data_IF_073213976292
#
_entry.id   IF_073213976292
#
_cell.length_a   1.000
_cell.length_b   1.000
_cell.length_c   1.000
_cell.angle_alpha   90.00
_cell.angle_beta   90.00
_cell.angle_gamma   90.00
#
_symmetry.space_group_name_H-M   'P 1'
#
loop_
_entity.id
_entity.type
_entity.pdbx_description
1 polymer ?
#
# COMPACT_ATOMS: atom_id res chain seq x y z
N UNK A 1 54.08 16.79 -16.52
CA UNK A 1 52.48 17.39 -17.23
C UNK A 1 52.89 18.98 -17.83
N UNK A 2 52.94 19.12 -19.39
CA UNK A 2 53.54 20.65 -19.98
C UNK A 2 52.20 21.19 -19.34
N UNK A 3 52.35 22.89 -19.36
CA UNK A 3 50.80 23.93 -19.27
C UNK A 3 50.13 23.69 -19.86
N UNK A 4 50.16 23.51 -21.21
CA UNK A 4 49.48 22.86 -22.33
C UNK A 4 48.31 21.32 -22.38
N UNK A 5 48.86 20.89 -21.83
CA UNK A 5 48.38 19.46 -21.21
C UNK A 5 47.62 19.55 -20.14
N UNK A 6 47.89 20.64 -19.50
CA UNK A 6 46.77 21.02 -18.28
C UNK A 6 45.48 21.82 -18.98
N UNK A 7 45.85 22.74 -19.76
CA UNK A 7 44.88 23.66 -19.97
C UNK A 7 44.06 22.56 -21.07
N UNK A 8 44.21 21.94 -21.99
CA UNK A 8 43.52 21.09 -23.16
C UNK A 8 42.89 19.83 -21.67
N UNK A 9 43.48 19.47 -20.78
CA UNK A 9 42.82 18.68 -20.11
C UNK A 9 41.78 19.37 -19.36
N UNK A 10 41.75 20.65 -18.85
CA UNK A 10 40.61 21.63 -18.27
C UNK A 10 39.55 21.60 -19.01
N UNK A 11 40.06 22.60 -20.33
CA UNK A 11 38.91 22.83 -21.68
C UNK A 11 37.96 21.40 -21.55
N UNK A 12 38.67 20.08 -21.74
CA UNK A 12 38.43 18.93 -21.86
C UNK A 12 36.96 17.94 -20.99
N UNK A 13 37.49 18.77 -19.54
CA UNK A 13 36.69 18.40 -18.43
C UNK A 13 35.51 19.17 -18.52
N UNK A 14 35.61 20.09 -18.27
CA UNK A 14 34.67 21.45 -18.72
C UNK A 14 33.43 21.16 -19.79
N UNK A 15 34.10 20.85 -21.18
CA UNK A 15 33.06 20.54 -21.92
C UNK A 15 32.26 18.83 -21.77
N UNK A 16 33.52 17.87 -21.04
CA UNK A 16 32.45 16.98 -20.82
C UNK A 16 31.23 17.00 -19.73
N UNK A 17 31.52 17.99 -18.47
CA UNK A 17 30.72 18.40 -17.61
C UNK A 17 29.64 19.25 -18.27
N UNK A 18 29.94 20.02 -19.25
CA UNK A 18 28.41 20.57 -19.76
C UNK A 18 27.51 19.46 -20.68
N UNK A 19 28.13 18.89 -21.17
CA UNK A 19 27.56 18.16 -22.19
C UNK A 19 26.84 16.91 -20.88
N UNK A 20 27.20 16.42 -20.04
CA UNK A 20 26.49 15.22 -19.27
C UNK A 20 25.39 16.08 -18.21
N UNK A 21 26.28 17.15 -17.53
CA UNK A 21 24.96 18.14 -16.88
C UNK A 21 24.07 18.69 -17.68
N UNK A 22 24.01 18.83 -18.82
CA UNK A 22 22.95 19.46 -20.03
C UNK A 22 22.39 18.42 -20.35
N UNK A 23 22.64 16.78 -20.73
CA UNK A 23 21.59 15.64 -20.87
C UNK A 23 21.20 15.33 -19.60
N UNK A 24 22.02 15.26 -18.41
CA UNK A 24 21.07 15.34 -17.34
C UNK A 24 20.43 16.13 -16.69
N UNK A 25 20.22 17.40 -17.32
CA UNK A 25 18.95 17.93 -16.42
C UNK A 25 17.65 18.21 -17.57
N UNK A 26 18.15 17.63 -18.82
CA UNK A 26 16.69 17.08 -20.06
C UNK A 26 15.78 15.59 -19.17
N UNK A 27 16.41 14.41 -18.74
CA UNK A 27 16.32 13.45 -17.84
C UNK A 27 15.90 13.73 -16.68
N UNK A 28 16.52 14.41 -16.04
CA UNK A 28 15.40 14.39 -14.56
C UNK A 28 14.67 15.92 -14.91
N UNK A 29 14.29 16.66 -15.76
CA UNK A 29 13.32 17.19 -15.72
C UNK A 29 11.96 16.66 -16.46
N UNK A 30 11.94 15.53 -16.86
CA UNK A 30 11.08 14.05 -17.05
C UNK A 30 10.77 13.57 -15.65
N UNK A 31 11.93 12.81 -15.28
CA UNK A 31 12.00 11.62 -14.10
C UNK A 31 11.67 12.57 -12.94
N UNK A 32 12.16 13.93 -12.23
CA UNK A 32 11.45 14.04 -11.39
C UNK A 32 11.20 15.84 -11.15
N UNK A 33 11.60 16.66 -11.79
CA UNK A 33 11.12 17.89 -11.61
C UNK A 33 9.44 18.01 -12.24
N UNK A 34 9.16 17.75 -13.65
CA UNK A 34 8.10 17.52 -13.91
C UNK A 34 6.81 17.04 -12.83
N UNK A 35 7.45 15.72 -12.40
CA UNK A 35 6.56 14.54 -11.34
C UNK A 35 6.01 15.81 -9.72
N UNK A 36 7.87 16.11 -9.73
CA UNK A 36 7.54 17.04 -8.28
C UNK A 36 6.62 18.05 -8.06
N UNK A 37 6.42 19.05 -9.37
CA UNK A 37 5.97 20.05 -9.17
C UNK A 37 4.34 19.53 -9.47
N UNK A 38 4.19 18.89 -10.40
CA UNK A 38 2.40 18.08 -10.14
C UNK A 38 1.83 18.01 -9.16
N UNK A 39 2.66 17.60 -8.03
CA UNK A 39 2.47 16.64 -6.90
C UNK A 39 2.14 17.56 -5.81
N UNK A 40 3.73 18.80 -5.87
CA UNK A 40 3.14 19.72 -5.08
C UNK A 40 2.39 21.16 -5.12
N UNK A 41 1.78 20.86 -6.46
CA UNK A 41 0.59 21.86 -7.13
C UNK A 41 -0.65 21.31 -6.58
N UNK A 42 -0.85 20.21 -6.74
CA UNK A 42 -1.99 19.72 -6.04
C UNK A 42 -2.40 19.58 -4.66
N UNK A 43 -0.85 19.76 -4.03
CA UNK A 43 -1.00 19.69 -2.26
C UNK A 43 -1.89 18.74 -1.58
N UNK A 44 -1.41 17.94 -1.57
CA UNK A 44 -2.06 16.88 -0.77
C UNK A 44 -2.20 17.33 1.36
N UNK A 45 -3.24 16.63 1.50
CA UNK A 45 -3.16 16.70 3.02
C UNK A 45 -2.29 16.09 3.42
N UNK A 46 -0.77 16.64 4.56
CA UNK A 46 0.24 15.72 5.13
C UNK A 46 -0.49 15.03 6.39
N UNK A 47 -1.02 14.76 6.34
CA UNK A 47 -1.91 14.10 7.55
C UNK A 47 -2.30 12.74 7.00
N UNK A 48 -2.08 11.68 6.86
CA UNK A 48 -2.73 10.53 6.09
C UNK A 48 -3.74 10.05 6.81
N UNK A 49 -4.84 9.98 6.06
CA UNK A 49 -6.30 9.30 5.97
C UNK A 49 -6.65 7.75 6.00
N UNK A 50 -7.54 7.21 6.15
CA UNK A 50 -7.24 5.43 6.26
C UNK A 50 -7.74 5.11 4.61
N UNK A 51 -7.47 4.28 4.03
CA UNK A 51 -8.31 3.69 2.48
C UNK A 51 -7.97 2.29 2.82
N UNK A 52 -9.04 1.63 2.23
CA UNK A 52 -9.44 0.38 2.72
C UNK A 52 -9.61 -0.25 0.78
N UNK A 53 -9.00 -1.08 0.56
CA UNK A 53 -9.06 -2.12 -0.56
C UNK A 53 -10.55 -2.51 -0.79
N UNK A 54 -11.15 -2.38 -2.29
CA UNK A 54 -12.97 -2.59 -2.50
C UNK A 54 -12.65 -3.66 -3.22
N UNK A 55 -11.69 -3.17 -4.32
CA UNK A 55 -11.53 -4.10 -5.44
C UNK A 55 -10.09 -3.97 -6.09
N UNK A 56 -9.73 -5.36 -6.01
CA UNK A 56 -8.31 -5.27 -6.60
C UNK A 56 -7.92 -6.51 -8.10
N UNK A 57 -8.19 -5.70 -9.62
CA UNK A 57 -8.26 -5.99 -10.48
C UNK A 57 -7.07 -6.30 -11.72
N UNK A 58 -6.58 -7.39 -12.13
CA UNK A 58 -5.42 -6.98 -13.13
C UNK A 58 -6.03 -7.32 -14.28
N UNK A 59 -6.44 -6.22 -15.21
CA UNK A 59 -7.30 -5.89 -16.56
C UNK A 59 -6.19 -6.94 -17.37
N UNK A 60 -5.25 -6.78 -17.25
CA UNK A 60 -3.93 -7.25 -18.67
C UNK A 60 -4.27 -8.89 -18.58
N UNK A 61 -5.03 -9.52 -17.46
CA UNK A 61 -4.66 -11.05 -17.25
C UNK A 61 -6.16 -11.62 -17.78
N UNK A 62 -7.31 -10.92 -17.69
CA UNK A 62 -8.48 -10.87 -18.17
C UNK A 62 -8.45 -11.45 -20.04
N UNK A 63 -8.93 -12.92 -20.03
CA UNK A 63 -9.07 -13.16 -21.57
C UNK A 63 -9.97 -12.56 -22.13
N UNK A 64 -9.51 -11.64 -23.40
CA UNK A 64 -10.59 -11.23 -23.77
C UNK A 64 -11.72 -11.39 -24.51
N UNK A 65 -12.84 -11.17 -24.25
CA UNK A 65 -14.02 -11.74 -24.90
C UNK A 65 -14.46 -10.70 -26.49
N UNK A 66 -13.89 -11.42 -26.94
CA UNK A 66 -14.04 -10.82 -28.37
C UNK A 66 -12.37 -10.31 -29.12
N UNK A 67 -11.64 -9.92 -30.03
CA UNK A 67 -11.24 -9.20 -31.32
C UNK A 67 -10.82 -8.11 -30.54
N UNK A 68 -10.95 -7.98 -29.32
CA UNK A 68 -10.82 -6.68 -28.52
C UNK A 68 -9.76 -6.92 -27.59
N UNK A 69 -8.32 -6.50 -27.37
CA UNK A 69 -7.43 -6.57 -26.11
C UNK A 69 -8.20 -5.61 -25.28
N UNK A 70 -8.34 -5.97 -24.62
CA UNK A 70 -8.61 -5.09 -22.91
C UNK A 70 -7.62 -3.55 -22.83
N UNK A 71 -8.42 -2.44 -23.35
CA UNK A 71 -7.33 -1.56 -23.07
C UNK A 71 -7.31 -1.11 -21.72
N UNK A 72 -6.20 -0.78 -21.30
CA UNK A 72 -5.79 -0.49 -19.75
C UNK A 72 -5.60 1.32 -19.75
N UNK A 73 -7.29 1.32 -19.22
CA UNK A 73 -7.29 2.78 -18.72
C UNK A 73 -6.41 3.26 -17.92
N UNK A 74 -6.37 3.02 -16.92
CA UNK A 74 -5.07 3.64 -15.85
C UNK A 74 -4.48 2.39 -15.04
N UNK A 75 -3.48 2.69 -14.39
CA UNK A 75 -2.66 1.46 -13.68
C UNK A 75 -2.47 2.14 -12.49
N UNK A 76 -2.54 1.19 -11.08
CA UNK A 76 -2.34 1.98 -10.00
C UNK A 76 -0.50 2.31 -9.62
N UNK A 77 0.31 1.51 -10.01
CA UNK A 77 1.43 1.47 -10.30
C UNK A 77 2.26 1.03 -11.72
N UNK A 78 2.79 1.57 -12.48
CA UNK A 78 3.63 1.05 -13.52
C UNK A 78 5.10 1.51 -12.75
N UNK A 79 6.08 0.53 -13.71
CA UNK A 79 7.45 0.60 -13.72
C UNK A 79 7.95 1.23 -14.55
N UNK A 80 8.84 1.91 -14.44
CA UNK A 80 9.62 2.71 -15.68
C UNK A 80 8.45 3.46 -16.04
N UNK A 81 8.62 5.03 -15.63
CA UNK A 81 7.70 5.92 -16.37
C UNK A 81 7.89 6.90 -18.10
N UNK A 82 8.95 6.49 -18.46
CA UNK A 82 9.24 6.69 -20.10
C UNK A 82 8.79 5.56 -21.39
N UNK A 83 8.51 4.10 -20.41
CA UNK A 83 7.88 3.59 -20.94
C UNK A 83 6.47 3.05 -21.27
N UNK A 84 6.05 2.72 -22.76
CA UNK A 84 4.40 2.87 -23.33
C UNK A 84 3.84 1.41 -22.53
N UNK A 85 4.57 0.68 -22.39
CA UNK A 85 4.29 -0.81 -21.83
C UNK A 85 3.88 -1.15 -20.47
N UNK A 86 3.22 -0.36 -19.92
CA UNK A 86 3.07 -0.64 -18.40
C UNK A 86 2.04 -2.34 -17.97
N UNK A 87 2.95 -3.22 -17.72
CA UNK A 87 2.64 -4.51 -17.14
C UNK A 87 3.48 -4.68 -16.18
N UNK A 88 2.42 -4.92 -15.07
CA UNK A 88 0.47 -5.59 -15.00
C UNK A 88 -0.26 -4.15 -15.01
N UNK A 89 -1.30 -4.34 -15.56
CA UNK A 89 -2.80 -3.48 -15.50
C UNK A 89 -3.10 -3.40 -14.39
N UNK A 90 -2.73 -3.40 -13.21
CA UNK A 90 -3.29 -3.76 -11.76
C UNK A 90 -4.37 -2.49 -11.13
N UNK A 91 -5.51 -2.37 -11.26
CA UNK A 91 -6.57 -1.35 -10.93
C UNK A 91 -7.11 -1.42 -9.68
N UNK A 92 -6.53 -1.05 -8.99
CA UNK A 92 -6.89 -1.00 -7.46
C UNK A 92 -7.86 0.41 -6.60
N UNK A 93 -9.04 -0.07 -6.52
CA UNK A 93 -10.64 1.00 -5.85
C UNK A 93 -10.46 0.55 -4.64
N UNK A 94 -10.70 1.70 -3.91
CA UNK A 94 -10.56 1.89 -2.09
C UNK A 94 -11.67 2.67 -2.19
N UNK A 95 -12.03 2.48 -0.80
CA UNK A 95 -12.76 3.71 -0.24
C UNK A 95 -12.08 4.13 1.21
N UNK A 96 -11.70 5.60 0.82
CA UNK A 96 -11.05 6.35 1.75
C UNK A 96 -12.16 7.46 2.54
N UNK A 97 -11.59 7.67 4.00
CA UNK A 97 -12.25 7.37 5.42
C UNK A 97 -11.37 8.74 5.86
N UNK A 98 -11.26 9.20 7.16
CA UNK A 98 -10.64 10.08 8.31
C UNK A 98 -10.64 8.65 9.19
N UNK A 99 -9.39 8.56 9.66
CA UNK A 99 -8.37 7.93 10.90
C UNK A 99 -9.74 8.04 11.92
N UNK A 100 -9.99 6.81 12.28
CA UNK A 100 -10.76 6.56 13.49
C UNK A 100 -10.21 6.79 14.91
N UNK A 101 -11.11 6.70 16.06
CA UNK A 101 -10.47 7.21 17.45
C UNK A 101 -9.17 6.13 17.80
N UNK A 102 -8.46 6.54 18.34
CA UNK A 102 -7.63 6.01 19.41
C UNK A 102 -8.20 5.42 20.80
N UNK A 103 -7.95 4.16 20.96
CA UNK A 103 -8.48 3.71 22.06
C UNK A 103 -7.18 2.90 22.90
N UNK A 104 -7.17 2.86 24.34
CA UNK A 104 -6.43 2.56 24.99
C UNK A 104 -7.03 1.45 26.45
N UNK A 105 -6.99 -0.08 25.79
CA UNK A 105 -7.75 -0.70 27.78
C UNK A 105 -6.47 -0.80 28.63
N UNK A 106 -6.76 -0.63 29.37
CA UNK A 106 -5.20 -0.85 30.54
C UNK A 106 -6.07 -1.76 31.49
N UNK A 107 -4.60 -2.07 32.08
CA UNK A 107 -4.65 -3.66 33.30
C UNK A 107 -5.26 -4.99 32.65
N UNK A 108 -5.11 -4.95 31.40
CA UNK A 108 -5.78 -6.66 30.77
C UNK A 108 -5.22 -7.80 31.08
N UNK A 109 -6.08 -8.96 31.67
CA UNK A 109 -5.26 -10.10 31.88
C UNK A 109 -6.55 -11.00 31.07
N UNK A 110 -5.83 -12.07 31.13
CA UNK A 110 -6.27 -13.41 29.80
C UNK A 110 -6.43 -12.99 28.80
N UNK A 111 -5.53 -11.89 27.90
CA UNK A 111 -5.83 -11.74 26.65
C UNK A 111 -5.56 -13.27 25.96
N UNK A 112 -6.17 -13.34 24.82
CA UNK A 112 -6.43 -14.34 23.86
C UNK A 112 -6.01 -13.23 22.87
N UNK A 113 -5.25 -13.51 22.04
CA UNK A 113 -5.27 -13.43 20.69
C UNK A 113 -5.48 -14.95 19.67
N UNK A 114 -6.57 -14.84 19.04
CA UNK A 114 -6.80 -15.78 17.80
C UNK A 114 -6.39 -15.12 16.72
N UNK A 115 -5.63 -16.15 15.66
CA UNK A 115 -5.84 -15.88 14.38
C UNK A 115 -6.84 -16.23 13.13
N UNK A 116 -8.01 -15.75 13.12
CA UNK A 116 -9.28 -16.34 12.65
C UNK A 116 -9.00 -16.49 10.69
N UNK A 117 -7.77 -16.44 10.79
CA UNK A 117 -7.08 -16.32 8.99
C UNK A 117 -7.67 -17.59 8.32
N UNK A 118 -8.36 -16.94 7.53
CA UNK A 118 -9.35 -18.28 6.89
C UNK A 118 -8.50 -18.65 5.61
N UNK A 119 -7.44 -19.65 6.37
CA UNK A 119 -6.10 -20.22 5.28
C UNK A 119 -5.02 -19.30 5.31
N UNK A 120 -3.92 -19.85 6.20
CA UNK A 120 -2.21 -19.79 5.23
C UNK A 120 -2.67 -20.12 3.86
N UNK A 121 -2.73 -19.62 2.98
CA UNK A 121 -2.60 -20.16 1.70
C UNK A 121 -1.39 -20.86 1.39
N UNK A 122 -0.61 -19.85 2.11
CA UNK A 122 1.11 -20.38 2.03
C UNK A 122 1.29 -21.93 2.29
N UNK A 123 0.49 -22.40 3.24
CA UNK A 123 0.49 -23.73 3.63
C UNK A 123 -0.23 -24.66 3.12
N UNK A 124 -1.31 -24.68 2.22
CA UNK A 124 -2.15 -25.43 1.49
C UNK A 124 -1.37 -25.57 0.57
N UNK A 125 -1.16 -26.73 0.37
CA UNK A 125 -0.66 -27.53 -1.17
C UNK A 125 -1.88 -27.04 -2.60
N UNK A 126 -0.98 -26.03 -3.25
CA UNK A 126 -1.55 -25.75 -4.59
C UNK A 126 -1.96 -27.40 -5.60
N UNK A 127 -3.17 -27.17 -6.24
CA UNK A 127 -3.50 -27.94 -7.18
C UNK A 127 -3.72 -27.34 -8.51
N UNK A 128 -2.87 -27.65 -10.00
CA UNK A 128 -2.42 -27.16 -10.77
C UNK A 128 -3.85 -28.43 -11.76
N UNK A 129 -4.43 -28.80 -11.29
CA UNK A 129 -5.43 -29.68 -12.42
C UNK A 129 -4.79 -30.23 -13.24
N UNK A 130 -3.54 -31.17 -13.09
CA UNK A 130 -3.15 -31.56 -14.65
C UNK A 130 -2.60 -32.97 -14.11
N UNK A 131 -2.76 -34.12 -14.89
CA UNK A 131 -2.16 -35.23 -14.77
C UNK A 131 -3.20 -36.20 -13.32
N UNK A 132 -4.55 -35.73 -13.76
CA UNK A 132 -4.92 -36.51 -12.39
C UNK A 132 -5.37 -35.58 -11.04
N UNK A 133 -4.47 -34.93 -11.04
CA UNK A 133 -4.47 -33.95 -9.72
C UNK A 133 -5.54 -33.69 -8.75
N UNK A 134 -7.03 -33.15 -9.32
CA UNK A 134 -8.05 -33.15 -9.44
C UNK A 134 -9.41 -34.42 -9.72
N UNK A 135 -8.96 -35.73 -9.94
CA UNK A 135 -9.80 -36.14 -10.22
C UNK A 135 -10.67 -36.83 -8.63
N UNK A 136 -9.66 -36.54 -7.20
CA UNK A 136 -10.17 -37.03 -6.37
C UNK A 136 -11.02 -35.92 -5.16
N UNK A 137 -10.78 -34.24 -5.92
CA UNK A 137 -10.82 -33.41 -5.00
C UNK A 137 -12.10 -33.47 -4.36
N UNK A 138 -12.37 -33.34 -2.60
CA UNK A 138 -13.29 -33.33 -1.90
C UNK A 138 -13.34 -32.18 -1.40
N UNK A 139 -14.62 -31.35 -1.38
CA UNK A 139 -14.41 -30.01 -0.40
C UNK A 139 -14.50 -28.63 -1.05
N UNK A 140 -14.32 -27.78 -0.53
CA UNK A 140 -14.26 -26.22 -1.09
C UNK A 140 -12.56 -25.99 -1.68
N UNK A 141 -12.90 -25.21 -2.92
CA UNK A 141 -11.17 -24.85 -3.65
C UNK A 141 -11.55 -23.39 -4.07
N UNK A 142 -10.48 -23.13 -3.94
CA UNK A 142 -10.36 -21.34 -4.62
C UNK A 142 -9.42 -21.29 -5.51
N UNK A 143 -9.78 -21.11 -6.78
CA UNK A 143 -8.93 -20.96 -8.02
C UNK A 143 -8.81 -19.86 -8.71
N UNK A 144 -9.49 -18.50 -7.79
CA UNK A 144 -9.59 -17.13 -8.26
C UNK A 144 -8.10 -16.50 -8.69
N UNK A 145 -6.92 -17.24 -8.30
CA UNK A 145 -5.84 -16.42 -8.38
C UNK A 145 -5.46 -16.98 -9.91
N UNK A 146 -5.62 -15.67 -11.26
CA UNK A 146 -4.99 -15.88 -12.27
C UNK A 146 -3.84 -15.88 -12.49
N UNK A 147 -3.09 -16.77 -13.52
CA UNK A 147 -2.29 -17.31 -13.75
C UNK A 147 -1.42 -18.69 -13.98
N UNK A 148 -1.36 -19.29 -12.98
CA UNK A 148 -1.10 -20.61 -12.63
C UNK A 148 -2.20 -21.83 -12.74
N UNK A 149 -3.39 -21.90 -12.81
CA UNK A 149 -4.27 -22.57 -12.40
C UNK A 149 -4.22 -23.43 -11.60
N UNK A 150 -3.73 -22.72 -10.12
CA UNK A 150 -3.70 -23.41 -8.89
C UNK A 150 -4.78 -22.85 -7.96
N UNK A 151 -5.70 -24.11 -7.62
CA UNK A 151 -6.46 -24.39 -6.84
C UNK A 151 -5.85 -24.57 -5.57
N UNK A 152 -6.61 -23.59 -4.52
CA UNK A 152 -6.25 -24.19 -3.06
C UNK A 152 -7.42 -24.52 -2.14
N UNK A 153 -7.02 -25.91 -1.47
CA UNK A 153 -8.25 -26.52 -0.68
C UNK A 153 -8.24 -25.03 0.47
N UNK A 154 -9.95 -25.02 0.49
CA UNK A 154 -10.31 -23.96 1.52
C UNK A 154 -11.16 -23.95 2.84
N UNK A 155 -11.59 -25.37 1.89
CA UNK A 155 -12.37 -25.95 2.99
C UNK A 155 -12.67 -26.16 4.82
N UNK A 156 -11.81 -26.28 5.27
CA UNK A 156 -11.42 -26.03 6.90
C UNK A 156 -11.74 -24.61 7.00
N UNK A 157 -11.07 -23.56 6.91
CA UNK A 157 -11.28 -22.18 7.00
C UNK A 157 -12.68 -21.39 6.56
N UNK A 158 -13.46 -21.81 5.33
CA UNK A 158 -14.91 -20.87 5.56
C UNK A 158 -15.95 -22.09 5.27
N UNK A 159 -17.42 -21.18 5.92
CA UNK A 159 -18.72 -22.07 5.69
C UNK A 159 -19.22 -21.17 4.96
N UNK A 160 -19.46 -21.75 3.68
CA UNK A 160 -20.68 -21.07 3.15
C UNK A 160 -22.06 -21.10 2.84
N UNK A 161 -23.15 -20.32 2.62
CA UNK A 161 -24.33 -20.99 2.54
C UNK A 161 -24.64 -21.32 0.74
N UNK A 162 -24.70 -22.39 0.60
CA UNK A 162 -24.45 -23.59 -0.26
C UNK A 162 -25.85 -23.03 -1.59
N UNK A 163 -25.27 -21.87 -2.52
CA UNK A 163 -26.10 -21.38 -3.82
C UNK A 163 -25.03 -22.03 -4.85
N UNK A 164 -25.00 -23.37 -5.39
CA UNK A 164 -24.07 -23.90 -6.34
C UNK A 164 -24.51 -23.59 -7.42
N UNK A 165 -23.85 -23.28 -8.94
CA UNK A 165 -24.18 -23.28 -10.06
C UNK A 165 -25.14 -25.26 -10.77
N UNK A 166 -25.89 -25.08 -11.24
CA UNK A 166 -26.36 -26.02 -11.89
C UNK A 166 -25.48 -26.76 -12.91
N UNK A 167 -24.31 -26.30 -13.09
CA UNK A 167 -23.24 -27.01 -14.06
C UNK A 167 -22.55 -27.36 -13.29
N UNK A 168 -21.81 -28.65 -13.32
CA UNK A 168 -21.24 -29.64 -12.92
C UNK A 168 -19.92 -29.46 -13.66
N UNK A 169 -18.72 -29.45 -13.85
CA UNK A 169 -17.48 -29.97 -13.89
C UNK A 169 -17.01 -30.94 -13.41
N UNK A 170 -16.84 -32.12 -14.27
CA UNK A 170 -16.13 -33.09 -14.19
C UNK A 170 -14.48 -33.31 -14.24
N UNK A 171 -13.87 -33.79 -13.39
CA UNK A 171 -12.83 -34.18 -13.13
C UNK A 171 -11.97 -34.79 -13.56
N UNK A 172 -11.06 -35.56 -14.84
CA UNK A 172 -10.89 -37.00 -14.73
C UNK A 172 -9.32 -37.19 -14.62
N UNK A 173 -8.84 -38.28 -15.09
CA UNK A 173 -7.31 -38.58 -14.57
C UNK A 173 -6.60 -37.87 -15.75
N UNK A 174 -6.83 -37.05 -16.27
CA UNK A 174 -5.80 -36.13 -17.62
C UNK A 174 -6.13 -35.16 -17.15
N UNK A 175 -7.24 -34.40 -17.47
CA UNK A 175 -7.91 -32.67 -16.88
C UNK A 175 -9.30 -32.82 -16.93
N UNK A 176 -9.91 -31.97 -16.09
CA UNK A 176 -11.27 -31.38 -15.89
C UNK A 176 -11.95 -30.97 -17.47
N UNK A 177 -13.33 -31.18 -17.49
CA UNK A 177 -13.77 -30.72 -18.92
C UNK A 177 -13.84 -29.32 -19.02
N UNK A 178 -13.51 -28.63 -18.08
CA UNK A 178 -13.43 -26.75 -18.00
C UNK A 178 -12.72 -26.74 -16.92
N UNK A 179 -11.84 -25.60 -17.07
CA UNK A 179 -10.82 -24.84 -15.95
C UNK A 179 -11.87 -24.59 -14.86
N UNK A 180 -11.22 -24.98 -13.22
CA UNK A 180 -11.86 -24.44 -12.32
C UNK A 180 -11.27 -22.95 -12.47
N UNK A 181 -12.74 -21.72 -12.09
CA UNK A 181 -12.43 -21.12 -11.58
C UNK A 181 -13.54 -20.41 -10.90
N UNK A 182 -12.68 -19.61 -10.30
CA UNK A 182 -13.74 -18.72 -8.84
C UNK A 182 -13.58 -19.66 -7.83
N UNK A 183 -14.37 -19.94 -6.78
CA UNK A 183 -14.67 -20.97 -6.05
C UNK A 183 -15.50 -21.92 -6.46
N UNK A 184 -14.91 -23.41 -6.09
CA UNK A 184 -15.74 -24.79 -6.78
C UNK A 184 -16.17 -25.37 -5.58
N UNK A 185 -16.99 -26.11 -5.29
CA UNK A 185 -17.37 -27.27 -4.36
C UNK A 185 -16.94 -28.52 -5.43
N UNK A 186 -16.07 -29.56 -4.31
CA UNK A 186 -16.17 -30.50 -5.23
C UNK A 186 -16.67 -32.03 -4.55
N UNK A 187 -16.89 -32.80 -5.15
CA UNK A 187 -17.14 -34.21 -4.52
C UNK A 187 -16.45 -35.34 -5.25
N UNK A 188 -15.32 -35.95 -4.76
CA UNK A 188 -15.02 -37.17 -5.63
C UNK A 188 -14.91 -36.20 -6.88
N UNK A 189 -13.96 -35.15 -7.29
CA UNK A 189 -13.70 -34.54 -8.40
C UNK A 189 -14.77 -33.98 -9.50
N UNK A 190 -15.92 -34.35 -8.96
CA UNK A 190 -17.32 -33.69 -9.40
C UNK A 190 -17.48 -32.00 -8.68
N UNK A 191 -16.84 -30.77 -9.52
CA UNK A 191 -16.45 -29.87 -9.13
C UNK A 191 -17.86 -28.93 -9.55
N UNK A 192 -18.50 -28.05 -8.71
CA UNK A 192 -19.67 -27.22 -9.12
C UNK A 192 -19.41 -26.04 -8.79
N UNK A 193 -18.83 -24.92 -9.58
CA UNK A 193 -19.03 -23.70 -9.38
C UNK A 193 -19.98 -22.42 -8.98
N UNK A 194 -19.74 -22.20 -8.01
CA UNK A 194 -20.47 -21.76 -6.89
C UNK A 194 -20.53 -20.18 -7.68
N UNK A 195 -22.03 -20.19 -8.14
CA UNK A 195 -22.39 -19.05 -9.19
C UNK A 195 -22.27 -17.80 -8.96
N UNK A 196 -21.90 -17.47 -7.87
CA UNK A 196 -21.80 -15.95 -7.09
C UNK A 196 -20.99 -15.45 -6.38
N UNK A 197 -19.29 -15.67 -6.57
CA UNK A 197 -18.21 -15.81 -5.52
C UNK A 197 -18.08 -14.73 -5.29
N UNK A 198 -18.02 -13.48 -6.11
CA UNK A 198 -17.74 -12.10 -5.50
C UNK A 198 -19.17 -11.03 -4.47
N UNK A 199 -20.39 -12.21 -4.38
CA UNK A 199 -21.14 -12.18 -3.36
C UNK A 199 -21.37 -13.18 -2.15
N UNK A 200 -20.64 -14.20 -3.06
CA UNK A 200 -20.22 -15.33 -1.90
C UNK A 200 -18.98 -14.85 -0.50
N UNK A 201 -18.20 -14.19 -0.70
CA UNK A 201 -17.46 -13.80 0.63
C UNK A 201 -17.97 -12.64 1.33
N UNK A 202 -19.15 -12.22 0.47
CA UNK A 202 -20.33 -11.38 1.90
C UNK A 202 -20.64 -12.88 2.34
N UNK A 203 -21.31 -13.66 2.23
CA UNK A 203 -22.29 -15.43 2.44
C UNK A 203 -21.45 -16.44 2.89
N UNK A 204 -20.17 -16.11 3.04
CA UNK A 204 -18.96 -16.98 4.23
C UNK A 204 -18.45 -16.35 5.11
N UNK A 205 -18.92 -17.40 6.10
CA UNK A 205 -18.59 -16.74 7.28
C UNK A 205 -17.09 -17.45 7.76
N UNK A 206 -16.05 -16.94 8.08
CA UNK A 206 -14.84 -17.73 8.89
C UNK A 206 -15.14 -18.53 9.63
N UNK A 207 -14.49 -19.62 9.77
CA UNK A 207 -14.33 -20.76 10.65
C UNK A 207 -13.47 -20.74 11.74
N UNK A 208 -13.38 -19.77 12.73
CA UNK A 208 -12.85 -19.83 13.84
C UNK A 208 -13.43 -20.70 14.64
N UNK A 209 -12.75 -21.79 15.30
CA UNK A 209 -13.29 -22.81 16.82
C UNK A 209 -12.14 -22.69 17.50
N UNK A 210 -13.29 -22.97 18.87
CA UNK A 210 -12.27 -22.86 20.14
C UNK A 210 -11.81 -21.45 20.82
N UNK A 211 -12.91 -20.65 20.55
CA UNK A 211 -13.11 -19.37 21.29
C UNK A 211 -13.59 -19.92 22.68
N UNK A 212 -13.11 -18.74 23.40
CA UNK A 212 -12.96 -19.04 24.96
C UNK A 212 -13.36 -17.86 25.80
N UNK A 213 -14.74 -17.42 25.77
CA UNK A 213 -14.73 -16.10 26.01
C UNK A 213 -15.03 -15.58 27.65
N UNK A 214 -15.13 -16.45 28.68
CA UNK A 214 -15.13 -16.49 29.93
C UNK A 214 -15.50 -14.80 30.70
N UNK A 215 -14.83 -14.51 31.66
CA UNK A 215 -14.94 -13.27 32.12
C UNK A 215 -14.42 -12.68 31.55
N UNK A 216 -13.85 -12.21 29.96
CA UNK A 216 -13.85 -11.42 29.31
C UNK A 216 -14.82 -10.08 29.09
N UNK A 217 -14.16 -8.95 29.26
CA UNK A 217 -15.30 -7.69 29.22
C UNK A 217 -15.00 -6.65 27.76
N UNK A 218 -13.80 -7.53 26.76
CA UNK A 218 -13.42 -6.84 25.92
C UNK A 218 -12.91 -7.41 24.73
N UNK A 219 -13.61 -7.34 23.70
CA UNK A 219 -13.49 -7.88 22.43
C UNK A 219 -13.16 -7.28 21.18
N UNK A 220 -12.07 -7.42 20.71
CA UNK A 220 -11.44 -6.21 19.70
C UNK A 220 -11.03 -7.03 18.43
N UNK A 221 -11.93 -6.58 17.24
CA UNK A 221 -11.52 -7.28 15.84
C UNK A 221 -10.24 -6.20 15.35
N UNK A 222 -9.46 -6.98 15.13
CA UNK A 222 -8.21 -6.63 13.53
C UNK A 222 -7.62 -7.16 12.81
N UNK A 223 -8.00 -6.72 11.42
CA UNK A 223 -7.67 -7.72 10.27
C UNK A 223 -8.12 -9.00 10.59
N UNK A 224 -7.00 -10.05 10.84
CA UNK A 224 -7.35 -11.70 10.72
C UNK A 224 -7.20 -11.98 11.91
N UNK A 225 -7.11 -11.29 13.08
CA UNK A 225 -7.03 -11.33 14.27
C UNK A 225 -8.30 -11.03 15.10
N UNK A 226 -8.39 -11.88 16.07
CA UNK A 226 -9.71 -11.43 17.48
C UNK A 226 -9.19 -11.22 18.61
N UNK A 227 -8.78 -10.16 18.98
CA UNK A 227 -8.36 -10.44 20.52
C UNK A 227 -9.55 -9.71 21.67
N UNK A 228 -9.01 -10.85 22.69
CA UNK A 228 -10.27 -10.70 24.15
C UNK A 228 -9.51 -10.69 25.06
N UNK A 229 -9.41 -9.95 25.80
CA UNK A 229 -9.60 -9.59 27.06
C UNK A 229 -10.45 -9.65 28.34
N UNK A 230 -9.74 -9.29 29.83
CA UNK A 230 -10.54 -8.91 30.85
C UNK A 230 -9.68 -7.45 31.19
N UNK A 231 -10.37 -6.43 30.93
CA UNK A 231 -9.78 -5.09 31.24
C UNK A 231 -10.20 -4.31 32.17
N UNK A 232 -9.43 -3.18 33.09
CA UNK A 232 -10.31 -2.56 34.20
C UNK A 232 -10.74 -1.26 33.42
N UNK A 233 -9.83 -0.57 32.65
CA UNK A 233 -10.00 0.66 32.58
C UNK A 233 -9.75 0.96 31.23
N UNK A 234 -10.61 2.01 30.21
CA UNK A 234 -10.73 2.41 29.02
C UNK A 234 -10.15 4.08 28.72
N UNK A 235 -9.39 4.23 28.30
CA UNK A 235 -9.08 5.76 27.26
C UNK A 235 -9.39 5.83 26.20
N UNK A 236 -9.71 6.83 25.85
CA UNK A 236 -9.39 7.36 24.16
C UNK A 236 -8.84 8.58 24.17
N UNK A 237 -8.65 8.64 22.97
CA UNK A 237 -8.02 10.22 22.52
C UNK A 237 -8.35 10.16 20.98
N UNK A 238 -9.19 11.11 20.80
CA UNK A 238 -9.47 11.20 19.41
C UNK A 238 -9.49 12.63 19.27
N UNK A 239 -8.70 13.24 18.11
CA UNK A 239 -9.01 14.65 17.66
C UNK A 239 -10.62 15.10 16.72
N UNK A 240 -11.53 14.24 16.67
CA UNK A 240 -12.36 14.48 15.39
C UNK A 240 -13.91 13.62 16.29
N UNK A 241 -13.48 13.04 18.19
CA UNK A 241 -14.74 12.78 18.60
C UNK A 241 -14.98 13.63 19.58
N UNK A 242 -16.47 14.07 20.06
CA UNK A 242 -16.61 14.06 21.30
C UNK A 242 -16.05 13.15 21.97
N UNK A 243 -15.10 13.31 23.09
CA UNK A 243 -14.60 13.03 24.23
C UNK A 243 -15.64 11.86 25.24
N UNK A 244 -17.04 12.19 24.66
CA UNK A 244 -17.98 11.54 26.30
C UNK A 244 -18.20 10.47 26.00
N UNK A 245 -18.17 9.46 24.68
CA UNK A 245 -18.95 8.28 24.74
C UNK A 245 -17.97 7.86 25.80
N UNK A 246 -16.71 7.51 25.07
CA UNK A 246 -15.65 6.30 25.85
C UNK A 246 -15.65 6.42 27.59
N UNK A 247 -16.09 8.05 27.74
CA UNK A 247 -15.47 8.44 29.33
C UNK A 247 -17.21 7.63 30.00
N UNK A 248 -18.14 7.72 28.86
CA UNK A 248 -19.46 6.73 29.24
C UNK A 248 -19.39 5.28 29.65
N UNK A 249 -18.15 4.70 28.46
CA UNK A 249 -17.73 2.97 29.10
C UNK A 249 -16.78 3.29 30.40
N UNK A 250 -15.72 3.83 30.45
CA UNK A 250 -15.29 4.08 31.52
C UNK A 250 -15.37 4.28 33.24
N UNK A 251 -16.89 4.63 32.87
CA UNK A 251 -18.02 4.80 34.02
C UNK A 251 -18.86 3.45 33.80
N UNK A 252 -19.20 3.30 32.88
CA UNK A 252 -20.11 1.75 33.12
C UNK A 252 -19.95 0.79 34.03
N UNK A 253 -20.82 0.45 34.94
CA UNK A 253 -20.71 -0.19 35.85
C UNK A 253 -21.19 -1.83 35.33
N UNK A 254 -21.43 -2.18 34.86
CA UNK A 254 -21.95 -3.29 33.47
C UNK A 254 -20.64 -4.20 33.21
N UNK A 255 -19.41 -3.02 32.61
CA UNK A 255 -18.53 -3.52 31.67
C UNK A 255 -17.79 -3.57 33.01
N UNK A 256 -17.54 -2.81 33.76
CA UNK A 256 -16.63 -3.38 34.72
C UNK A 256 -16.73 -4.13 36.00
N UNK A 257 -18.24 -4.45 36.17
CA UNK A 257 -18.25 -5.78 36.53
C UNK A 257 -18.85 -7.08 35.60
N UNK A 258 -17.90 -7.05 34.53
CA UNK A 258 -17.83 -7.95 33.36
C UNK A 258 -19.90 -8.37 33.36
N UNK A 259 -20.59 -7.57 33.25
CA UNK A 259 -22.12 -8.16 32.95
C UNK A 259 -22.10 -7.22 31.35
N UNK A 260 -21.17 -6.82 31.30
CA UNK A 260 -21.39 -5.85 30.25
C UNK A 260 -20.39 -6.16 28.75
N UNK A 261 -19.94 -6.22 27.92
CA UNK A 261 -18.60 -6.57 26.72
C UNK A 261 -18.88 -5.70 25.84
N UNK A 262 -17.52 -5.17 25.89
CA UNK A 262 -17.07 -3.70 24.45
C UNK A 262 -16.63 -4.66 23.37
N UNK A 263 -17.46 -4.29 22.60
CA UNK A 263 -17.07 -4.77 20.60
C UNK A 263 -15.96 -3.38 20.20
N UNK A 264 -15.02 -3.48 19.51
CA UNK A 264 -14.60 -2.65 18.76
C UNK A 264 -13.89 -2.93 17.76
N UNK A 265 -14.17 -2.48 16.42
CA UNK A 265 -12.96 -2.51 15.46
C UNK A 265 -11.68 -1.77 15.81
N UNK A 266 -10.38 -2.24 15.07
CA UNK A 266 -9.54 -1.69 15.41
C UNK A 266 -8.33 -1.93 13.87
N UNK A 267 -7.75 -0.88 12.91
CA UNK A 267 -7.21 -1.31 12.31
C UNK A 267 -5.59 -1.75 12.89
N UNK A 268 -5.04 -1.23 13.85
CA UNK A 268 -4.13 -1.89 14.75
C UNK A 268 -4.07 -1.36 16.20
N UNK A 269 -2.95 -3.23 16.84
CA UNK A 269 -3.54 -3.19 18.16
C UNK A 269 -1.89 -3.29 18.60
N UNK A 270 -1.53 -2.94 19.52
CA UNK A 270 -0.19 -3.18 19.88
C UNK A 270 -0.54 -2.82 21.32
N UNK A 271 0.60 -4.26 22.49
CA UNK A 271 0.37 -4.78 23.44
C UNK A 271 2.29 -3.43 24.00
N UNK A 272 1.60 -3.56 25.14
CA UNK A 272 2.30 -2.72 25.60
C UNK A 272 2.81 -2.96 27.30
N UNK A 273 3.56 -2.78 28.20
CA UNK A 273 3.67 -2.87 29.05
C UNK A 273 3.18 -4.29 29.98
N UNK A 274 4.02 -5.35 29.75
CA UNK A 274 3.35 -6.38 30.18
C UNK A 274 4.27 -7.53 30.51
N UNK A 275 4.56 -8.13 31.89
CA UNK A 275 5.16 -10.02 31.93
C UNK A 275 3.87 -10.35 32.67
N UNK A 276 2.90 -9.56 33.44
CA UNK A 276 1.50 -10.13 34.22
C UNK A 276 0.35 -9.61 33.70
N UNK A 277 0.32 -8.09 33.30
CA UNK A 277 -0.96 -7.29 32.75
C UNK A 277 -0.19 -6.90 31.73
N UNK A 278 -1.45 -6.31 31.16
CA UNK A 278 -0.86 -5.76 29.30
C UNK A 278 -1.42 -4.51 29.41
N UNK A 279 -1.34 -3.62 28.48
CA UNK A 279 -2.00 -2.51 28.19
C UNK A 279 -1.93 -2.52 26.25
N UNK A 280 -3.44 -2.44 26.46
CA UNK A 280 -3.18 -3.08 24.86
C UNK A 280 -4.33 -1.43 24.00
N UNK A 281 -3.06 -1.20 23.55
CA UNK A 281 -3.43 0.38 22.65
C UNK A 281 -3.58 0.25 21.30
N UNK A 282 -4.64 0.68 20.74
CA UNK A 282 -5.22 0.37 19.67
C UNK A 282 -5.49 1.84 18.58
N UNK A 283 -5.17 1.74 17.63
CA UNK A 283 -5.05 2.57 16.24
C UNK A 283 -6.16 2.02 15.60
N UNK A 284 -6.87 3.65 15.26
CA UNK A 284 -8.01 3.51 14.22
C UNK A 284 -9.30 2.81 14.16
N UNK A 285 -9.81 2.80 15.64
CA UNK A 285 -10.85 2.35 15.87
C UNK A 285 -12.51 3.02 15.35
N UNK A 286 -13.42 1.86 15.23
CA UNK A 286 -14.57 2.28 14.45
C UNK A 286 -15.51 1.41 15.06
N UNK A 287 -16.92 1.23 14.85
CA UNK A 287 -18.03 0.57 15.07
C UNK A 287 -17.86 0.26 16.27
N UNK A 288 -17.94 1.06 17.31
CA UNK A 288 -17.50 0.50 18.88
C UNK A 288 -18.64 0.33 19.54
N UNK A 289 -19.36 -0.54 20.24
CA UNK A 289 -20.39 -0.85 20.93
C UNK A 289 -20.54 -1.61 22.37
N UNK A 290 -21.15 -1.66 23.14
CA UNK A 290 -21.37 -2.26 24.22
C UNK A 290 -22.58 -3.66 23.92
N UNK A 291 -22.59 -4.65 24.41
CA UNK A 291 -23.45 -5.96 24.55
C UNK A 291 -23.37 -6.67 26.20
N UNK A 292 -24.04 -7.50 25.93
CA UNK A 292 -24.59 -8.20 27.31
C UNK A 292 -23.43 -9.45 27.46
N UNK A 293 -22.72 -9.63 28.80
CA UNK A 293 -21.99 -10.94 28.59
C UNK A 293 -22.78 -12.24 28.90
N UNK A 294 -24.07 -12.00 29.47
CA UNK A 294 -24.59 -13.92 28.55
C UNK A 294 -24.62 -13.69 27.10
N UNK A 295 -24.77 -13.28 26.54
CA UNK A 295 -24.77 -13.74 25.08
C UNK A 295 -23.75 -13.84 24.74
N UNK A 296 -22.09 -13.84 25.11
CA UNK A 296 -21.21 -14.27 24.83
C UNK A 296 -19.99 -15.32 25.35
N UNK A 297 -20.79 -15.25 26.39
CA UNK A 297 -19.84 -16.09 27.73
C UNK A 297 -19.48 -17.78 27.38
N UNK A 298 -20.74 -18.21 26.61
CA UNK A 298 -20.69 -19.54 26.09
C UNK A 298 -20.37 -19.49 24.60
N UNK A 299 -20.00 -18.30 24.05
CA UNK A 299 -19.89 -18.83 22.45
C UNK A 299 -18.53 -19.36 22.06
N UNK A 300 -18.21 -19.92 21.45
CA UNK A 300 -17.31 -20.73 20.58
C UNK A 300 -16.92 -20.69 19.42
N UNK A 301 -17.63 -19.85 18.55
CA UNK A 301 -17.68 -19.27 17.47
C UNK A 301 -17.47 -17.80 17.14
N UNK A 302 -16.60 -17.54 16.03
CA UNK A 302 -16.45 -15.78 15.92
C UNK A 302 -17.41 -15.54 14.90
N UNK A 303 -18.39 -16.43 14.36
CA UNK A 303 -19.66 -15.90 13.75
C UNK A 303 -20.53 -15.12 14.56
N UNK A 304 -20.37 -16.10 15.38
CA UNK A 304 -21.80 -15.39 16.42
C UNK A 304 -21.69 -14.62 17.30
N UNK A 305 -19.95 -13.95 17.95
CA UNK A 305 -19.52 -12.55 17.99
C UNK A 305 -19.81 -11.72 17.22
N UNK A 306 -19.27 -11.83 15.88
CA UNK A 306 -19.42 -10.90 14.78
C UNK A 306 -20.71 -10.76 14.17
N UNK A 307 -21.89 -11.40 14.29
CA UNK A 307 -23.35 -11.05 14.26
C UNK A 307 -23.96 -10.52 15.24
N UNK A 308 -23.51 -11.06 16.40
CA UNK A 308 -24.24 -10.20 17.51
C UNK A 308 -23.68 -8.66 18.00
N UNK A 309 -21.84 -8.67 17.21
CA UNK A 309 -21.40 -7.40 17.10
C UNK A 309 -22.47 -6.23 16.10
N UNK A 310 -22.41 -7.25 14.95
CA UNK A 310 -23.38 -6.40 13.80
C UNK A 310 -24.51 -5.85 14.21
N UNK A 311 -25.66 -6.73 14.95
CA UNK A 311 -26.71 -6.58 15.34
C UNK A 311 -26.68 -5.10 16.47
N UNK A 312 -26.05 -5.21 17.15
CA UNK A 312 -25.45 -4.01 17.81
C UNK A 312 -25.13 -2.71 17.47
N UNK A 313 -24.66 -2.64 16.26
CA UNK A 313 -24.10 -1.44 15.45
C UNK A 313 -24.61 -0.94 14.71
N UNK A 314 -26.32 -1.94 14.74
CA UNK A 314 -27.33 -1.12 14.00
C UNK A 314 -27.82 -0.70 14.77
N UNK A 315 -28.17 -0.57 16.17
CA UNK A 315 -28.56 0.05 17.46
C UNK A 315 -27.96 1.31 17.37
N UNK A 316 -28.40 2.72 16.88
CA UNK A 316 -27.83 3.73 18.08
C UNK A 316 -27.16 3.86 19.11
N UNK A 317 -28.55 3.81 20.36
CA UNK A 317 -28.26 3.89 21.62
C UNK A 317 -26.70 2.66 22.21
N UNK A 318 -26.17 1.85 21.42
CA UNK A 318 -25.13 0.92 21.71
C UNK A 318 -24.34 1.82 21.50
N UNK A 319 -24.07 2.54 20.83
CA UNK A 319 -22.72 3.23 19.62
C UNK A 319 -21.62 3.62 21.01
N UNK A 320 -20.86 3.15 20.86
CA UNK A 320 -19.54 3.87 22.12
C UNK A 320 -18.56 4.74 21.14
N UNK A 321 -18.51 4.02 19.53
CA UNK A 321 -17.43 4.94 18.55
C UNK A 321 -18.25 4.68 16.94
N UNK A 322 -18.47 6.06 16.41
CA UNK A 322 -18.73 6.31 14.95
C UNK A 322 -18.23 5.15 14.03
N UNK A 323 -19.14 4.52 13.70
CA UNK A 323 -19.76 3.83 12.47
C UNK A 323 -18.24 3.86 11.20
N UNK A 324 -18.05 3.17 10.62
CA UNK A 324 -17.05 2.97 9.49
C UNK A 324 -17.54 4.08 8.32
N UNK A 325 -18.86 3.58 8.33
CA UNK A 325 -19.32 4.88 7.05
C UNK A 325 -19.62 6.53 7.11
N UNK A 326 -19.79 6.41 8.72
CA UNK A 326 -19.66 8.34 8.93
C UNK A 326 -18.49 8.74 8.69
N UNK A 327 -17.47 8.01 8.91
CA UNK A 327 -16.07 8.55 8.96
C UNK A 327 -15.55 8.48 6.81
N UNK A 328 -16.35 8.10 6.18
CA UNK A 328 -16.06 8.02 4.72
C UNK A 328 -15.87 9.30 4.24
N UNK A 329 -15.11 10.03 3.73
CA UNK A 329 -14.44 11.29 3.48
C UNK A 329 -15.03 11.76 1.77
N UNK A 330 -15.18 10.59 0.79
CA UNK A 330 -15.49 10.64 -0.50
C UNK A 330 -16.05 8.68 -1.20
N UNK A 331 -16.82 9.17 -2.12
CA UNK A 331 -17.14 7.41 -2.53
C UNK A 331 -15.56 6.51 -2.93
N UNK A 332 -16.24 5.44 -3.44
CA UNK A 332 -14.70 4.94 -4.04
C UNK A 332 -14.10 5.41 -5.29
N UNK A 333 -13.05 5.41 -4.78
CA UNK A 333 -11.72 6.22 -6.03
C UNK A 333 -10.80 5.34 -5.96
N UNK A 334 -9.97 5.78 -7.39
CA UNK A 334 -8.67 5.30 -7.84
C UNK A 334 -7.54 5.12 -6.52
N UNK A 335 -6.90 3.97 -6.60
CA UNK A 335 -5.84 4.04 -5.65
C UNK A 335 -4.53 4.36 -6.73
N UNK A 336 -3.65 5.58 -6.46
CA UNK A 336 -2.14 5.79 -7.34
C UNK A 336 -0.85 5.35 -6.46
N UNK A 337 0.03 4.74 -6.96
CA UNK A 337 1.59 5.06 -5.73
C UNK A 337 1.33 6.81 -5.49
N UNK A 338 1.27 7.39 -6.45
CA UNK A 338 1.65 9.07 -6.64
C UNK A 338 0.82 9.49 -8.02
N UNK A 339 0.67 10.50 -8.02
CA UNK A 339 -0.12 11.22 -9.17
C UNK A 339 0.03 11.13 -10.32
N UNK A 340 1.43 10.27 -10.75
CA UNK A 340 1.68 9.74 -12.04
C UNK A 340 1.13 8.61 -12.62
N UNK A 341 1.06 7.89 -11.16
CA UNK A 341 0.76 6.19 -11.21
C UNK A 341 2.04 5.06 -11.12
N UNK A 342 3.11 5.65 -11.38
CA UNK A 342 3.94 5.31 -11.48
C UNK A 342 5.71 5.32 -11.01
N UNK A 343 6.69 4.51 -10.85
CA UNK A 343 7.87 4.42 -10.29
C UNK A 343 9.15 4.12 -11.10
N UNK A 344 10.41 4.77 -11.00
CA UNK A 344 11.61 5.00 -12.03
C UNK A 344 12.55 4.61 -10.81
N UNK A 345 12.33 3.87 -10.02
CA UNK A 345 12.86 3.07 -9.09
C UNK A 345 13.35 1.62 -9.72
N UNK A 346 14.29 0.67 -9.37
CA UNK A 346 14.76 -0.31 -10.11
C UNK A 346 14.68 -1.13 -8.58
N UNK A 347 13.86 -0.92 -8.18
CA UNK A 347 13.36 -2.10 -6.82
C UNK A 347 12.12 -3.11 -6.70
N UNK A 348 11.85 -3.35 -7.82
CA UNK A 348 10.48 -3.54 -8.16
C UNK A 348 9.23 -3.09 -6.62
N UNK A 349 9.09 -1.76 -6.91
CA UNK A 349 8.60 -0.83 -6.19
C UNK A 349 7.09 -1.08 -6.02
N UNK A 350 6.74 -1.62 -7.73
CA UNK A 350 4.82 -1.82 -7.79
C UNK A 350 4.74 -3.50 -7.05
N UNK A 351 5.61 -4.45 -7.00
CA UNK A 351 5.21 -5.40 -6.99
C UNK A 351 5.33 -5.41 -5.28
N UNK A 352 6.05 -4.75 -4.33
CA UNK A 352 5.97 -4.45 -2.91
C UNK A 352 4.65 -3.44 -2.84
N UNK A 353 4.16 -2.80 -3.46
CA UNK A 353 3.41 -1.69 -3.20
C UNK A 353 1.60 -2.54 -3.20
N UNK A 354 1.50 -3.59 -4.20
CA UNK A 354 0.82 -4.49 -4.60
C UNK A 354 0.74 -5.20 -3.28
N UNK A 355 1.54 -5.77 -2.85
CA UNK A 355 1.72 -7.26 -1.51
C UNK A 355 1.08 -6.25 -0.30
N UNK A 356 1.01 -5.32 -0.34
CA UNK A 356 -0.18 -4.75 0.73
C UNK A 356 -1.08 -3.45 0.48
N UNK A 357 -1.39 -3.77 -0.76
CA UNK A 357 -2.44 -2.42 -1.15
C UNK A 357 -3.45 -3.48 -1.99
N UNK A 358 -3.33 -4.61 -2.73
CA UNK A 358 -3.89 -5.61 -3.26
C UNK A 358 -4.90 -6.40 -2.84
N UNK A 359 -5.08 -6.46 -1.74
CA UNK A 359 -5.46 -7.74 -0.84
C UNK A 359 -7.36 -7.38 -0.87
N UNK A 360 -8.67 -7.03 -1.69
CA UNK A 360 -9.68 -6.73 -1.46
C UNK A 360 -10.48 -7.43 -1.12
N UNK A 361 -10.11 -9.01 -0.07
CA UNK A 361 -10.98 -9.82 0.35
C UNK A 361 -11.81 -10.79 -0.32
N UNK A 362 -12.16 -10.77 -1.77
CA UNK A 362 -12.58 -11.50 -2.49
C UNK A 362 -12.05 -13.17 -2.78
N UNK A 363 -10.96 -13.24 -1.76
CA UNK A 363 -10.14 -14.44 -1.57
C UNK A 363 -10.26 -14.68 -0.29
N UNK A 364 -11.48 -14.50 0.57
CA UNK A 364 -11.87 -14.37 2.34
C UNK A 364 -10.59 -14.00 2.79
N UNK A 365 -9.82 -13.26 2.35
CA UNK A 365 -8.74 -12.44 3.35
C UNK A 365 -9.30 -11.24 3.98
N UNK A 366 -8.91 -10.63 4.59
CA UNK A 366 -9.24 -9.28 5.23
C UNK A 366 -8.83 -7.96 4.15
N UNK A 367 -9.82 -7.60 3.33
CA UNK A 367 -9.19 -6.47 2.82
C UNK A 367 -8.11 -5.03 3.38
N UNK A 368 -7.00 -5.21 2.19
CA UNK A 368 -6.24 -4.50 3.35
C UNK A 368 -6.63 -2.81 3.75
N UNK A 369 -6.24 -2.25 4.50
CA UNK A 369 -6.63 -1.40 5.33
C UNK A 369 -5.02 -0.65 5.38
N UNK A 370 -4.45 0.83 5.05
CA UNK A 370 -3.46 1.33 4.64
C UNK A 370 -3.81 3.06 5.01
N UNK A 371 -2.72 3.67 5.78
CA UNK A 371 -2.87 5.08 5.95
C UNK A 371 -2.75 5.48 3.84
N UNK A 372 -3.18 6.81 3.33
CA UNK A 372 -2.96 7.12 1.69
C UNK A 372 -3.85 8.41 2.15
N UNK A 373 -3.10 9.36 0.85
CA UNK A 373 -3.38 10.77 1.29
C UNK A 373 -4.38 11.16 0.04
N UNK A 374 -5.43 12.31 -0.22
CA UNK A 374 -6.22 12.90 -0.59
C UNK A 374 -5.65 14.45 -0.68
N UNK A 375 -6.57 14.60 -1.94
CA UNK A 375 -6.91 16.50 -2.12
C UNK A 375 -8.08 17.21 -2.11
N UNK A 376 -8.48 18.06 -1.86
CA UNK A 376 -9.27 19.00 -2.13
C UNK A 376 -9.70 19.10 -3.30
N UNK A 377 -8.44 19.54 -4.24
CA UNK A 377 -8.44 20.00 -5.38
C UNK A 377 -8.95 19.03 -6.80
N UNK A 378 -9.16 17.31 -6.16
CA UNK A 378 -9.19 15.95 -7.28
C UNK A 378 -9.46 15.16 -6.15
N UNK A 379 -10.55 14.55 -6.82
CA UNK A 379 -11.30 13.89 -6.01
C UNK A 379 -11.61 12.36 -6.59
N UNK A 380 -10.95 12.28 -7.82
CA UNK A 380 -10.67 11.28 -8.79
C UNK A 380 -10.07 9.91 -8.26
N UNK A 381 -8.93 10.32 -7.48
CA UNK A 381 -7.60 9.51 -6.81
C UNK A 381 -7.01 9.68 -5.76
N UNK A 382 -6.78 8.94 -4.73
CA UNK A 382 -6.47 9.12 -3.65
C UNK A 382 -4.55 8.31 -4.21
N UNK A 383 -3.37 8.67 -3.36
CA UNK A 383 -2.31 7.97 -3.25
C UNK A 383 -1.72 7.25 -2.28
N UNK A 384 -1.20 6.76 -2.35
CA UNK A 384 -0.57 5.54 -1.10
C UNK A 384 0.97 6.21 -0.69
N UNK A 385 1.14 6.78 -1.70
CA UNK A 385 2.75 7.30 -1.06
C UNK A 385 3.06 8.94 -1.26
N UNK A 386 2.79 10.14 -0.45
CA UNK A 386 3.05 10.91 -0.37
C UNK A 386 4.44 11.48 0.61
N UNK A 387 5.19 12.58 0.11
CA UNK A 387 6.48 12.64 1.33
C UNK A 387 6.83 14.33 0.69
N UNK A 388 6.09 15.30 1.02
CA UNK A 388 6.55 16.22 0.19
C UNK A 388 8.14 17.10 0.38
N UNK A 389 8.59 16.86 1.56
CA UNK A 389 9.88 16.80 2.15
C UNK A 389 10.79 16.42 1.47
N UNK A 390 10.69 15.06 1.41
CA UNK A 390 11.43 14.50 0.39
C UNK A 390 11.11 14.86 -1.08
N UNK A 391 9.98 14.40 -1.73
CA UNK A 391 10.06 15.53 -3.14
C UNK A 391 10.44 16.57 -3.65
N UNK A 392 10.21 17.56 -2.25
CA UNK A 392 10.81 19.14 -2.61
C UNK A 392 12.62 18.79 -2.38
N UNK A 393 13.07 18.16 -1.41
CA UNK A 393 14.71 17.83 -1.49
C UNK A 393 15.02 17.49 -3.38
N UNK A 394 14.37 16.00 -3.41
CA UNK A 394 14.64 15.34 -4.47
C UNK A 394 14.50 16.79 -5.78
N UNK A 395 13.48 17.30 -6.11
CA UNK A 395 13.41 18.78 -6.62
C UNK A 395 14.38 19.62 -6.73
N UNK A 396 14.83 19.77 -5.65
CA UNK A 396 16.12 20.99 -5.63
C UNK A 396 17.21 20.34 -5.59
N UNK A 397 18.02 18.97 -5.56
CA UNK A 397 19.15 18.82 -5.73
C UNK A 397 18.97 18.19 -7.11
N UNK A 398 17.94 17.61 -7.81
CA UNK A 398 18.01 17.17 -9.41
C UNK A 398 17.79 18.49 -10.24
N UNK A 399 17.56 19.57 -9.72
CA UNK A 399 17.70 20.98 -10.93
C UNK A 399 19.07 21.71 -10.47
N UNK A 400 19.27 21.88 -8.88
CA UNK A 400 20.33 22.89 -8.64
C UNK A 400 21.69 22.36 -8.87
N UNK A 401 22.06 20.79 -8.39
CA UNK A 401 23.55 20.46 -9.11
C UNK A 401 23.91 20.35 -10.35
N UNK A 402 22.86 19.47 -11.26
CA UNK A 402 23.17 19.79 -13.04
C UNK A 402 22.99 21.06 -13.83
N UNK A 403 21.95 21.84 -12.85
CA UNK A 403 22.31 23.42 -13.23
C UNK A 403 23.52 24.14 -13.14
N UNK A 404 23.69 24.16 -11.73
CA UNK A 404 24.94 25.24 -11.13
C UNK A 404 25.95 24.20 -12.08
N UNK A 405 26.30 22.75 -12.00
CA UNK A 405 27.47 22.29 -12.42
C UNK A 405 27.75 22.43 -13.74
N UNK A 406 26.87 22.92 -14.86
CA UNK A 406 26.27 23.46 -16.31
C UNK A 406 26.97 24.69 -16.47
N UNK A 407 26.03 25.51 -15.72
CA UNK A 407 26.47 27.45 -15.85
C UNK A 407 27.99 27.48 -15.44
N UNK A 408 28.73 26.45 -14.17
CA UNK A 408 29.96 26.36 -14.01
C UNK A 408 30.52 26.53 -15.14
N UNK A 409 30.57 25.20 -15.46
CA UNK A 409 31.33 24.77 -17.16
C UNK A 409 31.36 25.51 -18.31
N UNK A 410 30.11 26.34 -18.12
CA UNK A 410 29.78 27.11 -19.54
C UNK A 410 30.50 28.09 -19.16
N UNK A 411 30.41 28.54 -18.43
CA UNK A 411 31.16 29.77 -17.68
C UNK A 411 32.92 29.80 -17.67
N UNK A 412 33.58 28.54 -17.24
CA UNK A 412 35.24 28.54 -17.74
C UNK A 412 35.25 28.15 -18.98
N UNK A 413 34.09 27.37 -20.01
CA UNK A 413 34.66 27.32 -21.04
C UNK A 413 34.94 28.91 -21.88
N UNK A 414 33.45 29.63 -21.38
CA UNK A 414 33.52 30.92 -21.83
C UNK A 414 35.03 32.05 -21.38
N UNK A 415 35.04 31.71 -20.43
CA UNK A 415 36.38 32.02 -20.02
C UNK A 415 37.60 31.73 -20.99
N UNK A 416 37.96 30.31 -20.91
CA UNK A 416 38.98 29.61 -21.61
C UNK A 416 39.35 30.26 -23.25
N UNK A 417 37.46 30.10 -23.78
CA UNK A 417 37.62 30.78 -25.55
C UNK A 417 37.80 31.99 -25.64
N UNK A 418 37.89 33.17 -24.27
CA UNK A 418 38.47 34.94 -24.76
C UNK A 418 39.69 34.57 -24.28
N UNK A 419 40.50 33.36 -22.97
CA UNK A 419 41.68 33.55 -22.64
C UNK A 419 43.19 32.76 -23.57
N UNK A 420 42.63 32.16 -24.44
CA UNK A 420 43.87 30.91 -24.83
C UNK A 420 43.20 31.15 -26.39
N UNK A 421 44.58 31.86 -26.84
CA UNK A 421 45.30 31.60 -28.25
C UNK A 421 45.88 30.62 -28.77
N UNK A 422 45.88 30.59 -30.08
CA UNK A 422 46.68 29.32 -31.22
C UNK A 422 47.94 30.34 -32.02
N UNK A 423 48.97 29.83 -31.55
CA UNK A 423 50.07 30.58 -32.16
C UNK A 423 50.38 30.02 -33.87
N UNK A 424 50.91 30.18 -34.76
CA UNK A 424 50.97 30.23 -36.26
C UNK A 424 51.73 28.58 -35.68
N UNK A 425 52.27 28.34 -35.11
CA UNK A 425 52.95 26.80 -34.66
C UNK A 425 51.79 25.90 -34.03
N UNK A 426 50.57 26.08 -33.78
CA UNK A 426 49.69 24.72 -33.18
C UNK A 426 49.61 24.91 -31.68
N UNK A 427 50.65 25.82 -30.83
CA UNK A 427 50.70 25.75 -29.96
C UNK A 427 49.58 26.44 -28.96
N UNK A 428 49.26 26.07 -27.67
CA UNK A 428 48.19 27.14 -27.03
C UNK A 428 48.61 27.54 -25.76
N UNK A 429 48.42 29.44 -25.99
CA UNK A 429 48.69 30.02 -25.19
C UNK A 429 47.47 31.06 -24.72
N UNK A 430 47.96 31.63 -23.60
CA UNK A 430 46.80 32.45 -22.78
C UNK A 430 47.23 33.79 -23.39
N UNK A 431 46.14 34.49 -23.63
CA UNK A 431 45.89 35.92 -24.47
C UNK A 431 46.33 36.93 -23.54
N UNK A 432 45.16 36.50 -22.70
CA UNK A 432 44.30 37.90 -21.23
C UNK A 432 45.44 38.21 -20.42
N UNK A 433 46.79 37.97 -20.28
CA UNK A 433 47.61 38.60 -19.43
C UNK A 433 48.64 39.43 -20.77
N UNK A 434 47.98 39.59 -21.24
CA UNK A 434 49.04 40.93 -22.00
C UNK A 434 48.11 42.46 -22.31
N UNK A 435 48.02 43.16 -21.34
CA UNK A 435 47.42 44.34 -21.54
C UNK A 435 47.45 45.36 -20.36
N UNK A 436 48.42 45.68 -19.46
CA UNK A 436 48.67 47.34 -19.23
C UNK A 436 50.52 46.88 -18.75
N UNK A 437 51.04 47.57 -19.95
CA UNK A 437 52.50 47.68 -19.32
C UNK A 437 54.11 47.91 -20.86
N UNK A 438 53.85 49.13 -20.96
CA UNK A 438 54.93 49.56 -21.98
C UNK A 438 56.28 48.83 -21.37
N UNK A 439 56.75 47.98 -22.06
CA UNK A 439 58.70 47.96 -21.80
C UNK A 439 58.67 46.79 -20.95
N UNK A 440 59.35 45.60 -21.93
CA UNK A 440 60.35 44.61 -21.71
C UNK A 440 60.51 43.83 -20.40
N UNK A 441 61.17 42.49 -20.80
CA UNK A 441 61.56 41.44 -19.72
C UNK A 441 60.49 40.23 -19.77
N UNK A 442 61.35 38.68 -20.11
CA UNK A 442 60.84 37.50 -20.32
C UNK A 442 61.17 37.19 -18.48
N UNK A 443 59.49 36.91 -18.18
CA UNK A 443 59.86 35.87 -17.03
C UNK A 443 58.49 34.63 -17.33
N UNK A 444 58.65 33.35 -17.15
CA UNK A 444 56.99 32.80 -16.86
C UNK A 444 56.29 32.96 -15.73
N UNK A 445 55.13 33.67 -16.04
CA UNK A 445 54.43 33.54 -14.52
C UNK A 445 54.29 32.26 -14.21
N UNK A 446 54.78 31.81 -13.30
CA UNK A 446 53.95 30.40 -12.05
C UNK A 446 52.44 30.50 -11.36
N UNK A 447 52.75 29.51 -11.40
CA UNK A 447 50.63 29.61 -11.31
C UNK A 447 50.07 28.68 -10.55
N UNK A 448 50.24 29.42 -8.98
CA UNK A 448 50.37 28.37 -7.39
C UNK A 448 49.26 29.28 -6.85
N UNK A 449 48.48 30.27 -7.45
CA UNK A 449 47.58 30.96 -6.11
C UNK A 449 45.97 31.04 -6.70
N UNK A 450 45.69 29.77 -7.51
CA UNK A 450 44.21 30.46 -8.08
C UNK A 450 43.73 28.95 -7.91
N UNK A 451 43.56 28.04 -7.03
CA UNK A 451 42.84 26.77 -7.06
C UNK A 451 42.75 26.52 -5.58
#
# INVERSE_FOLDING_TARGET
MTAEKKLCAGIMLCQMTAILSGVALLYLAVIVVIPSKEELELGFSTTPIMCTTVKAEDIALHEPKGDKKAECSWVTCGEWCLSDTVSPCMQIHVLARNNGSKVSFHDCVDVIQERCSGLDANLTQPWKCRKGQCKNLDGLFNCTREGNNECREITSAYECKKTVSPTSITCTDEKCEKRLHGVNLCTKGVCNEVKNVSIYWKDCDRLCTNLTMGDRNTVIFSKERLYAASCGHVNSSSAHQDNNTIELLNSNLGWKNKAKVAFIFCTYVKHQNGNKFYDLVMEDCFNGTVGDANRVQNVTDFRDLLSYHKELTSRPSELLINTEESLGIMNITKLLINPQACSNTLSSACAKFFEGHAADGLDGTTADRFPCYYTDKKHDFVIGVYNPRNTFIFLLLASVVPGGLFIFACFILFLCSKSVGVNDEGHLHLTLLKGAGNGAVNDPVQFDELL
#
